data_IF_477651531189
#
_entry.id   IF_477651531189
#
_cell.length_a   1.000
_cell.length_b   1.000
_cell.length_c   1.000
_cell.angle_alpha   90.00
_cell.angle_beta   90.00
_cell.angle_gamma   90.00
#
_symmetry.space_group_name_H-M   'P 1'
#
loop_
_entity.id
_entity.type
_entity.pdbx_description
1 polymer ?
2 non-polymer ?
3 non-polymer ?
4 non-polymer ?
5 non-polymer ?
6 water ?
#
# COMPACT_ATOMS: atom_id res chain seq x y z
N UNK A 1 -2.43 -13.55 23.27
CA UNK A 1 -3.27 -14.71 23.69
C UNK A 1 -3.18 -15.79 22.63
N UNK A 2 -3.57 -17.00 22.96
CA UNK A 2 -3.86 -18.06 21.97
C UNK A 2 -5.13 -17.59 21.26
N UNK A 3 -5.11 -17.64 19.96
CA UNK A 3 -6.25 -17.14 19.22
C UNK A 3 -7.37 -18.14 19.18
N UNK A 4 -8.63 -17.69 19.12
CA UNK A 4 -9.72 -18.66 18.92
C UNK A 4 -9.57 -19.40 17.61
N UNK A 5 -10.06 -20.63 17.58
CA UNK A 5 -10.02 -21.43 16.36
C UNK A 5 -10.93 -20.87 15.26
N UNK A 6 -12.03 -20.21 15.62
CA UNK A 6 -12.97 -19.61 14.65
C UNK A 6 -13.48 -18.31 15.27
N UNK A 7 -13.75 -17.35 14.38
CA UNK A 7 -14.33 -16.04 14.76
C UNK A 7 -15.36 -15.68 13.71
N UNK A 8 -16.43 -15.05 14.15
CA UNK A 8 -17.44 -14.51 13.19
C UNK A 8 -17.96 -13.20 13.77
N UNK A 9 -17.50 -12.09 13.25
CA UNK A 9 -17.90 -10.75 13.71
C UNK A 9 -19.36 -10.47 13.50
N UNK A 10 -20.06 -11.22 12.66
CA UNK A 10 -21.52 -11.09 12.56
C UNK A 10 -22.18 -11.47 13.88
N UNK A 11 -21.63 -12.44 14.60
CA UNK A 11 -22.18 -12.85 15.90
C UNK A 11 -22.01 -11.76 16.93
N UNK A 12 -21.06 -10.84 16.72
CA UNK A 12 -20.74 -9.76 17.66
C UNK A 12 -21.54 -8.50 17.30
N UNK A 13 -22.39 -8.54 16.29
CA UNK A 13 -23.17 -7.39 15.92
C UNK A 13 -22.41 -6.27 15.27
N UNK A 14 -21.29 -6.61 14.58
CA UNK A 14 -20.36 -5.61 14.03
C UNK A 14 -20.37 -5.57 12.52
N UNK A 15 -21.32 -6.23 11.86
CA UNK A 15 -21.36 -6.31 10.39
C UNK A 15 -22.75 -5.93 9.89
N UNK A 16 -22.80 -4.96 9.00
CA UNK A 16 -24.05 -4.46 8.40
C UNK A 16 -24.54 -5.41 7.35
N UNK A 17 -25.74 -5.12 6.87
CA UNK A 17 -26.31 -5.81 5.73
C UNK A 17 -25.35 -5.76 4.55
N UNK A 18 -25.37 -6.80 3.73
CA UNK A 18 -24.63 -6.87 2.47
C UNK A 18 -25.19 -5.81 1.51
N UNK A 19 -24.25 -5.14 0.85
CA UNK A 19 -24.54 -4.08 -0.14
C UNK A 19 -24.31 -4.64 -1.54
N UNK A 20 -24.89 -3.90 -2.50
CA UNK A 20 -24.84 -4.24 -3.93
C UNK A 20 -24.21 -3.06 -4.69
N UNK A 21 -23.00 -3.22 -5.19
CA UNK A 21 -22.28 -2.12 -5.84
C UNK A 21 -22.80 -1.88 -7.25
N UNK A 22 -23.45 -2.86 -7.84
CA UNK A 22 -23.88 -2.76 -9.24
C UNK A 22 -22.69 -2.60 -10.16
N UNK A 23 -22.88 -1.81 -11.19
CA UNK A 23 -21.87 -1.71 -12.26
C UNK A 23 -20.77 -0.73 -11.93
N UNK A 24 -20.79 -0.12 -10.77
CA UNK A 24 -19.75 0.81 -10.30
C UNK A 24 -18.70 0.05 -9.50
N UNK A 25 -17.45 0.20 -9.87
CA UNK A 25 -16.29 -0.47 -9.27
C UNK A 25 -15.88 0.10 -7.94
N UNK A 26 -16.82 0.10 -6.99
CA UNK A 26 -16.72 0.77 -5.70
C UNK A 26 -16.39 -0.22 -4.59
N UNK A 27 -15.90 -1.40 -4.95
CA UNK A 27 -15.60 -2.42 -3.93
C UNK A 27 -14.67 -1.87 -2.85
N UNK A 28 -13.70 -1.07 -3.20
CA UNK A 28 -12.75 -0.50 -2.26
C UNK A 28 -13.48 0.37 -1.23
N UNK A 29 -14.48 1.10 -1.69
CA UNK A 29 -15.26 1.97 -0.81
C UNK A 29 -16.13 1.13 0.14
N UNK A 30 -16.74 0.07 -0.36
CA UNK A 30 -17.51 -0.82 0.50
C UNK A 30 -16.62 -1.52 1.51
N UNK A 31 -15.47 -2.01 1.06
CA UNK A 31 -14.53 -2.64 1.98
C UNK A 31 -14.16 -1.70 3.11
N UNK A 32 -13.80 -0.47 2.77
CA UNK A 32 -13.36 0.50 3.78
C UNK A 32 -14.49 0.82 4.73
N UNK A 33 -15.67 1.11 4.22
CA UNK A 33 -16.77 1.45 5.15
C UNK A 33 -17.11 0.24 6.03
N UNK A 34 -17.05 -0.97 5.50
CA UNK A 34 -17.36 -2.12 6.34
C UNK A 34 -16.38 -2.28 7.48
N UNK A 35 -15.11 -2.05 7.22
CA UNK A 35 -14.10 -2.11 8.28
C UNK A 35 -14.41 -1.08 9.35
N UNK A 36 -14.71 0.15 8.92
CA UNK A 36 -14.97 1.24 9.87
C UNK A 36 -16.30 1.02 10.63
N UNK A 37 -17.29 0.43 9.99
CA UNK A 37 -18.58 0.13 10.63
C UNK A 37 -18.36 -0.70 11.87
N UNK A 38 -17.47 -1.67 11.79
CA UNK A 38 -17.22 -2.51 12.95
C UNK A 38 -16.59 -1.73 14.07
N UNK A 39 -15.61 -0.87 13.76
CA UNK A 39 -14.97 -0.08 14.80
C UNK A 39 -15.97 0.89 15.41
N UNK A 40 -16.88 1.43 14.60
CA UNK A 40 -17.89 2.35 15.14
C UNK A 40 -18.79 1.60 16.10
N UNK A 41 -19.19 0.37 15.81
CA UNK A 41 -19.99 -0.43 16.75
C UNK A 41 -19.22 -0.65 18.03
N UNK A 42 -17.96 -1.02 17.92
CA UNK A 42 -17.15 -1.30 19.13
C UNK A 42 -17.02 -0.06 20.00
N UNK A 43 -16.94 1.11 19.39
CA UNK A 43 -16.78 2.38 20.13
C UNK A 43 -18.09 2.84 20.76
N UNK A 44 -19.16 2.82 19.99
CA UNK A 44 -20.39 3.54 20.32
C UNK A 44 -21.55 2.63 20.71
N UNK A 45 -21.50 1.35 20.36
CA UNK A 45 -22.62 0.47 20.54
C UNK A 45 -23.63 0.51 19.41
N UNK A 46 -23.45 1.38 18.42
CA UNK A 46 -24.39 1.52 17.28
C UNK A 46 -23.84 0.80 16.06
N UNK A 47 -24.68 0.03 15.38
CA UNK A 47 -24.35 -0.58 14.08
C UNK A 47 -25.02 0.28 13.02
N UNK A 48 -24.22 0.98 12.22
CA UNK A 48 -24.70 1.95 11.24
C UNK A 48 -24.01 1.71 9.91
N UNK A 49 -24.72 1.63 8.83
CA UNK A 49 -24.11 1.60 7.48
C UNK A 49 -23.55 2.97 7.17
N UNK A 50 -22.27 3.02 6.79
CA UNK A 50 -21.59 4.26 6.43
C UNK A 50 -21.60 4.46 4.93
N UNK A 51 -21.38 5.71 4.52
CA UNK A 51 -21.60 6.07 3.10
C UNK A 51 -20.42 5.70 2.19
N UNK A 52 -20.57 4.59 1.47
CA UNK A 52 -19.66 4.26 0.39
C UNK A 52 -19.67 5.34 -0.67
N UNK A 53 -20.83 5.93 -0.94
CA UNK A 53 -20.93 6.99 -2.00
C UNK A 53 -20.07 8.19 -1.61
N UNK A 54 -20.01 8.56 -0.33
CA UNK A 54 -19.15 9.64 0.16
C UNK A 54 -17.73 9.35 -0.27
N UNK A 55 -17.27 8.13 -0.10
CA UNK A 55 -15.89 7.81 -0.55
C UNK A 55 -15.77 7.89 -2.07
N UNK A 56 -16.68 7.33 -2.81
CA UNK A 56 -16.63 7.38 -4.28
C UNK A 56 -16.52 8.82 -4.76
N UNK A 57 -17.30 9.71 -4.21
CA UNK A 57 -17.41 11.09 -4.70
C UNK A 57 -16.33 12.00 -4.16
N UNK A 58 -15.73 11.66 -3.02
CA UNK A 58 -14.95 12.66 -2.26
C UNK A 58 -13.52 12.20 -2.03
N UNK A 59 -13.29 10.88 -1.95
CA UNK A 59 -11.92 10.35 -1.81
C UNK A 59 -11.49 10.03 -3.26
N UNK A 60 -11.10 11.06 -4.00
CA UNK A 60 -10.92 10.99 -5.45
C UNK A 60 -9.44 11.15 -5.80
N UNK A 61 -9.15 12.10 -6.69
CA UNK A 61 -7.84 12.21 -7.39
C UNK A 61 -6.74 12.30 -6.35
N UNK A 62 -6.93 13.15 -5.35
CA UNK A 62 -5.85 13.42 -4.38
C UNK A 62 -5.52 12.18 -3.57
N UNK A 63 -6.43 11.24 -3.51
CA UNK A 63 -6.26 9.98 -2.77
C UNK A 63 -5.89 8.85 -3.71
N UNK A 64 -5.61 9.11 -4.98
CA UNK A 64 -5.23 8.07 -5.91
C UNK A 64 -6.39 7.20 -6.33
N UNK A 65 -7.61 7.62 -6.02
CA UNK A 65 -8.79 6.83 -6.28
C UNK A 65 -9.55 7.34 -7.52
N UNK A 66 -10.30 6.47 -8.15
CA UNK A 66 -10.96 6.70 -9.44
C UNK A 66 -12.43 6.35 -9.34
N UNK A 67 -13.06 6.46 -8.19
CA UNK A 67 -14.52 6.32 -8.06
C UNK A 67 -14.95 4.96 -8.50
N UNK A 68 -15.85 4.93 -9.49
CA UNK A 68 -16.33 3.68 -10.06
C UNK A 68 -15.29 2.91 -10.85
N UNK A 69 -14.10 3.47 -11.08
CA UNK A 69 -13.01 2.80 -11.74
C UNK A 69 -11.92 2.41 -10.75
N UNK A 70 -12.27 2.26 -9.46
CA UNK A 70 -11.37 1.57 -8.51
C UNK A 70 -10.58 2.49 -7.58
N UNK A 71 -9.98 1.90 -6.58
CA UNK A 71 -9.26 2.71 -5.58
C UNK A 71 -8.76 1.84 -4.47
N UNK A 72 -8.30 2.53 -3.44
CA UNK A 72 -7.62 1.95 -2.27
C UNK A 72 -8.47 2.09 -1.02
N UNK A 73 -8.50 1.02 -0.22
CA UNK A 73 -9.07 1.13 1.14
C UNK A 73 -8.25 2.03 2.03
N UNK A 74 -6.93 1.90 1.96
CA UNK A 74 -6.07 2.70 2.83
C UNK A 74 -6.27 4.20 2.59
N UNK A 75 -6.27 4.59 1.32
CA UNK A 75 -6.37 6.00 1.02
C UNK A 75 -7.78 6.48 1.31
N UNK A 76 -8.78 5.61 1.23
CA UNK A 76 -10.12 5.98 1.71
C UNK A 76 -10.10 6.26 3.22
N UNK A 77 -9.45 5.40 4.01
CA UNK A 77 -9.31 5.69 5.45
C UNK A 77 -8.67 7.06 5.66
N UNK A 78 -7.58 7.33 4.90
CA UNK A 78 -6.90 8.63 5.09
C UNK A 78 -7.83 9.78 4.73
N UNK A 79 -8.64 9.67 3.70
CA UNK A 79 -9.62 10.71 3.43
C UNK A 79 -10.53 10.93 4.64
N UNK A 80 -11.02 9.87 5.27
CA UNK A 80 -11.91 10.04 6.42
C UNK A 80 -11.20 10.78 7.53
N UNK A 81 -9.93 10.43 7.79
CA UNK A 81 -9.08 11.13 8.80
C UNK A 81 -8.97 12.60 8.42
N UNK A 82 -8.54 12.88 7.21
CA UNK A 82 -8.29 14.25 6.74
C UNK A 82 -9.55 15.08 6.78
N UNK A 83 -10.64 14.46 6.40
CA UNK A 83 -11.95 15.14 6.28
C UNK A 83 -12.62 15.33 7.65
N UNK A 84 -12.14 14.63 8.67
CA UNK A 84 -12.71 14.67 10.03
C UNK A 84 -14.11 14.06 10.01
N UNK A 85 -14.41 13.17 9.10
CA UNK A 85 -15.69 12.47 9.14
C UNK A 85 -16.05 11.76 7.87
N UNK A 86 -17.06 10.90 8.01
CA UNK A 86 -17.77 10.27 6.91
C UNK A 86 -19.24 10.31 7.26
N UNK A 87 -20.08 10.53 6.27
CA UNK A 87 -21.54 10.59 6.46
C UNK A 87 -22.14 9.20 6.60
N UNK A 88 -23.33 9.14 7.18
CA UNK A 88 -24.12 7.89 7.16
C UNK A 88 -24.52 7.54 5.72
N UNK A 89 -24.71 6.24 5.49
CA UNK A 89 -25.32 5.81 4.25
C UNK A 89 -26.74 6.41 4.13
N UNK A 90 -27.47 6.47 5.23
CA UNK A 90 -28.86 6.97 5.17
C UNK A 90 -28.87 8.40 4.58
N UNK A 91 -27.92 9.24 5.03
CA UNK A 91 -27.84 10.67 4.66
C UNK A 91 -27.23 10.83 3.26
N UNK A 92 -26.42 9.86 2.80
CA UNK A 92 -25.61 9.99 1.59
C UNK A 92 -25.64 8.64 0.92
N UNK A 93 -26.80 8.28 0.36
CA UNK A 93 -27.00 6.94 -0.14
C UNK A 93 -26.29 6.63 -1.44
N UNK A 94 -26.18 5.34 -1.71
CA UNK A 94 -25.35 4.83 -2.82
C UNK A 94 -26.11 4.83 -4.12
N UNK A 95 -25.45 5.40 -5.14
CA UNK A 95 -25.98 5.73 -6.48
C UNK A 95 -25.39 4.80 -7.55
N UNK A 96 -24.23 4.20 -7.29
CA UNK A 96 -23.52 3.40 -8.31
C UNK A 96 -23.14 4.28 -9.49
N UNK A 97 -22.63 5.45 -9.18
CA UNK A 97 -22.08 6.33 -10.23
C UNK A 97 -21.20 7.40 -9.56
N UNK A 98 -20.33 8.00 -10.34
CA UNK A 98 -19.41 9.04 -9.86
C UNK A 98 -20.23 10.29 -9.74
N UNK A 99 -20.15 10.98 -8.63
CA UNK A 99 -20.81 12.26 -8.41
C UNK A 99 -19.90 13.33 -7.82
N UNK A 100 -20.34 14.59 -7.87
CA UNK A 100 -19.65 15.67 -7.18
C UNK A 100 -19.70 15.33 -5.68
N UNK A 101 -18.75 15.82 -4.95
CA UNK A 101 -18.64 15.59 -3.50
C UNK A 101 -19.73 16.36 -2.75
N UNK A 102 -20.58 15.62 -2.06
CA UNK A 102 -21.73 16.17 -1.33
C UNK A 102 -21.58 16.02 0.17
N UNK A 103 -20.37 15.74 0.67
CA UNK A 103 -20.17 15.56 2.10
C UNK A 103 -20.72 16.78 2.85
N UNK A 104 -21.39 16.51 3.96
CA UNK A 104 -21.83 17.55 4.88
C UNK A 104 -21.57 17.05 6.30
N UNK A 105 -20.88 17.80 7.11
CA UNK A 105 -20.57 17.40 8.47
C UNK A 105 -21.86 17.21 9.28
N UNK A 106 -22.92 17.86 8.92
CA UNK A 106 -24.18 17.72 9.73
C UNK A 106 -24.69 16.29 9.67
N UNK A 107 -24.21 15.49 8.74
CA UNK A 107 -24.65 14.08 8.64
C UNK A 107 -23.48 13.13 9.01
N UNK A 108 -22.46 13.62 9.67
CA UNK A 108 -21.33 12.79 10.06
C UNK A 108 -21.83 11.62 10.93
N UNK A 109 -21.40 10.40 10.59
CA UNK A 109 -21.72 9.21 11.38
C UNK A 109 -20.48 8.56 11.99
N UNK A 110 -19.29 8.84 11.50
CA UNK A 110 -18.09 8.27 12.08
C UNK A 110 -16.91 9.17 11.80
N UNK A 111 -15.86 8.92 12.56
CA UNK A 111 -14.54 9.48 12.32
C UNK A 111 -13.55 8.32 12.23
N UNK A 112 -12.31 8.66 11.87
CA UNK A 112 -11.21 7.67 11.86
C UNK A 112 -9.99 8.40 12.38
N UNK A 113 -9.21 7.73 13.22
CA UNK A 113 -8.01 8.35 13.79
C UNK A 113 -6.73 7.89 13.09
N UNK A 114 -6.75 6.69 12.53
CA UNK A 114 -5.56 6.04 12.03
C UNK A 114 -5.99 4.80 11.26
N UNK A 115 -5.06 4.27 10.47
CA UNK A 115 -5.24 2.93 9.93
C UNK A 115 -3.91 2.22 9.99
N UNK A 116 -3.96 0.91 9.86
CA UNK A 116 -2.79 0.03 9.96
C UNK A 116 -2.77 -0.89 8.76
N UNK A 117 -1.59 -1.01 8.19
CA UNK A 117 -1.34 -1.91 7.06
C UNK A 117 -0.59 -3.14 7.56
N UNK A 118 -1.11 -4.31 7.27
CA UNK A 118 -0.48 -5.51 7.74
C UNK A 118 0.65 -5.90 6.83
N UNK A 119 1.68 -6.55 7.41
CA UNK A 119 2.79 -6.99 6.58
C UNK A 119 2.35 -7.90 5.45
N UNK A 120 3.01 -7.78 4.33
CA UNK A 120 2.63 -8.49 3.14
C UNK A 120 2.63 -10.00 3.29
N UNK A 121 1.51 -10.62 2.96
CA UNK A 121 1.41 -12.04 2.76
C UNK A 121 1.32 -12.92 4.00
N UNK A 122 1.15 -12.32 5.16
CA UNK A 122 1.24 -13.05 6.45
C UNK A 122 -0.17 -13.41 6.89
N UNK A 123 -0.54 -14.65 6.70
CA UNK A 123 -1.88 -15.09 7.10
C UNK A 123 -2.00 -15.20 8.61
N UNK A 124 -0.93 -15.50 9.31
CA UNK A 124 -0.94 -15.55 10.79
C UNK A 124 -1.23 -14.17 11.39
N UNK A 125 -0.59 -13.15 10.81
CA UNK A 125 -0.82 -11.78 11.26
C UNK A 125 -2.24 -11.35 10.94
N UNK A 126 -2.74 -11.75 9.78
CA UNK A 126 -4.16 -11.47 9.44
C UNK A 126 -5.07 -12.14 10.45
N UNK A 127 -4.79 -13.39 10.81
CA UNK A 127 -5.67 -14.07 11.77
C UNK A 127 -5.70 -13.31 13.10
N UNK A 128 -4.53 -12.88 13.58
CA UNK A 128 -4.45 -12.13 14.82
C UNK A 128 -5.25 -10.83 14.75
N UNK A 129 -5.15 -10.11 13.64
CA UNK A 129 -5.91 -8.85 13.49
C UNK A 129 -7.41 -9.13 13.45
N UNK A 130 -7.84 -10.13 12.73
CA UNK A 130 -9.28 -10.45 12.68
C UNK A 130 -9.78 -10.86 14.07
N UNK A 131 -8.98 -11.63 14.80
CA UNK A 131 -9.40 -12.05 16.16
C UNK A 131 -9.43 -10.90 17.14
N UNK A 132 -8.41 -10.02 17.09
CA UNK A 132 -8.16 -9.10 18.19
C UNK A 132 -8.56 -7.66 17.87
N UNK A 133 -8.67 -7.29 16.63
CA UNK A 133 -8.94 -5.91 16.23
C UNK A 133 -10.32 -5.74 15.63
N UNK A 134 -10.67 -6.55 14.67
CA UNK A 134 -11.94 -6.43 13.97
C UNK A 134 -11.82 -6.91 12.54
N UNK A 135 -12.91 -6.77 11.78
CA UNK A 135 -12.86 -7.05 10.35
C UNK A 135 -11.76 -6.26 9.67
N UNK A 136 -11.14 -6.87 8.68
CA UNK A 136 -9.94 -6.35 8.00
C UNK A 136 -10.25 -6.22 6.51
N UNK A 137 -9.96 -5.05 5.95
CA UNK A 137 -10.10 -4.82 4.53
C UNK A 137 -8.97 -5.53 3.82
N UNK A 138 -9.27 -6.23 2.73
CA UNK A 138 -8.25 -6.97 1.93
C UNK A 138 -8.57 -6.83 0.45
N UNK A 139 -7.57 -7.07 -0.35
CA UNK A 139 -7.77 -7.29 -1.77
C UNK A 139 -7.60 -8.76 -2.10
N UNK A 140 -8.37 -9.26 -3.03
CA UNK A 140 -8.25 -10.63 -3.57
C UNK A 140 -8.19 -10.61 -5.09
N UNK A 141 -7.59 -11.65 -5.64
CA UNK A 141 -7.65 -11.95 -7.06
C UNK A 141 -9.03 -12.55 -7.35
N UNK A 142 -9.89 -11.74 -7.95
CA UNK A 142 -11.20 -12.17 -8.41
C UNK A 142 -11.26 -12.23 -9.94
N UNK A 143 -10.14 -12.47 -10.55
CA UNK A 143 -10.05 -12.45 -12.04
C UNK A 143 -10.30 -13.82 -12.64
N UNK A 144 -11.07 -14.67 -12.00
CA UNK A 144 -11.33 -16.04 -12.45
C UNK A 144 -12.83 -16.25 -12.47
N UNK A 145 -13.37 -16.92 -13.52
CA UNK A 145 -14.79 -17.25 -13.53
C UNK A 145 -15.31 -17.94 -12.27
N UNK A 146 -14.50 -18.80 -11.67
CA UNK A 146 -14.91 -19.54 -10.47
C UNK A 146 -15.35 -18.55 -9.37
N UNK A 147 -14.74 -17.36 -9.29
CA UNK A 147 -15.12 -16.40 -8.24
C UNK A 147 -16.55 -15.94 -8.45
N UNK A 148 -16.87 -15.59 -9.71
CA UNK A 148 -18.22 -15.16 -10.12
C UNK A 148 -19.26 -16.24 -9.92
N UNK A 149 -18.82 -17.48 -10.12
CA UNK A 149 -19.71 -18.64 -10.10
C UNK A 149 -19.82 -19.27 -8.72
N UNK A 150 -19.08 -18.78 -7.74
CA UNK A 150 -19.04 -19.38 -6.39
C UNK A 150 -20.45 -19.41 -5.80
N UNK A 151 -20.82 -20.52 -5.21
CA UNK A 151 -22.10 -20.65 -4.49
C UNK A 151 -21.94 -21.01 -3.04
N UNK A 152 -21.08 -21.94 -2.68
CA UNK A 152 -21.01 -22.42 -1.29
C UNK A 152 -19.71 -23.13 -1.05
N UNK A 153 -19.39 -23.25 0.22
CA UNK A 153 -18.25 -24.05 0.68
C UNK A 153 -16.98 -23.20 0.72
N UNK A 154 -15.84 -23.87 0.73
CA UNK A 154 -14.54 -23.19 0.78
C UNK A 154 -14.02 -23.04 -0.62
N UNK A 155 -13.86 -21.82 -1.06
CA UNK A 155 -13.37 -21.46 -2.38
C UNK A 155 -11.86 -21.69 -2.48
N UNK A 156 -11.47 -22.48 -3.49
CA UNK A 156 -10.07 -22.71 -3.87
C UNK A 156 -10.00 -22.71 -5.39
N UNK A 157 -9.18 -21.86 -5.93
CA UNK A 157 -9.01 -21.69 -7.39
C UNK A 157 -7.55 -21.96 -7.70
N UNK A 158 -7.24 -23.10 -8.38
CA UNK A 158 -5.85 -23.41 -8.65
C UNK A 158 -5.08 -22.36 -9.47
N UNK A 159 -5.79 -21.59 -10.28
CA UNK A 159 -5.18 -20.55 -11.14
C UNK A 159 -5.11 -19.19 -10.40
N UNK A 160 -5.51 -19.13 -9.12
CA UNK A 160 -5.42 -17.87 -8.39
C UNK A 160 -3.97 -17.41 -8.25
N UNK A 161 -3.83 -16.12 -8.19
CA UNK A 161 -2.52 -15.45 -8.03
C UNK A 161 -2.59 -14.47 -6.87
N UNK A 162 -1.46 -13.79 -6.63
CA UNK A 162 -1.35 -12.67 -5.67
C UNK A 162 -1.54 -11.33 -6.43
N UNK A 163 -2.04 -11.29 -7.66
CA UNK A 163 -2.27 -9.99 -8.35
C UNK A 163 -3.72 -9.62 -8.08
N UNK A 164 -3.94 -8.98 -6.96
CA UNK A 164 -5.29 -8.73 -6.42
C UNK A 164 -5.94 -7.57 -7.17
N UNK A 165 -7.25 -7.65 -7.28
CA UNK A 165 -8.00 -6.60 -7.99
C UNK A 165 -9.37 -6.29 -7.39
N UNK A 166 -9.79 -6.97 -6.33
CA UNK A 166 -11.15 -6.83 -5.79
C UNK A 166 -11.07 -6.62 -4.29
N UNK A 167 -11.57 -5.52 -3.80
CA UNK A 167 -11.57 -5.22 -2.37
C UNK A 167 -12.77 -5.80 -1.67
N UNK A 168 -12.52 -6.48 -0.57
CA UNK A 168 -13.53 -7.17 0.22
C UNK A 168 -13.18 -7.03 1.68
N UNK A 169 -13.97 -7.64 2.55
CA UNK A 169 -13.84 -7.46 4.01
C UNK A 169 -13.78 -8.84 4.67
N UNK A 170 -12.69 -9.13 5.36
CA UNK A 170 -12.61 -10.35 6.19
C UNK A 170 -13.33 -10.10 7.49
N UNK A 171 -14.42 -10.81 7.71
CA UNK A 171 -15.22 -10.66 8.93
C UNK A 171 -15.13 -11.88 9.84
N UNK A 172 -14.26 -12.83 9.54
CA UNK A 172 -14.06 -13.99 10.41
C UNK A 172 -13.19 -15.01 9.76
N UNK A 173 -13.09 -16.14 10.42
CA UNK A 173 -12.28 -17.27 9.93
C UNK A 173 -12.78 -18.51 10.63
N UNK A 174 -12.47 -19.65 10.06
CA UNK A 174 -12.90 -20.92 10.68
C UNK A 174 -12.43 -22.09 9.86
N UNK A 175 -13.19 -23.15 9.95
CA UNK A 175 -12.89 -24.34 9.17
C UNK A 175 -14.19 -25.07 8.88
N UNK A 176 -14.24 -25.69 7.71
CA UNK A 176 -15.42 -26.51 7.28
C UNK A 176 -14.92 -27.95 7.28
N UNK A 177 -15.14 -28.64 8.41
CA UNK A 177 -14.64 -30.02 8.64
C UNK A 177 -13.15 -30.08 8.39
N UNK A 178 -12.44 -29.10 8.93
CA UNK A 178 -10.98 -29.04 8.82
C UNK A 178 -10.46 -28.23 7.63
N UNK A 179 -11.34 -27.85 6.70
CA UNK A 179 -10.91 -27.06 5.51
C UNK A 179 -10.88 -25.60 5.99
N UNK A 180 -9.70 -25.04 6.23
CA UNK A 180 -9.63 -23.69 6.83
C UNK A 180 -10.08 -22.64 5.83
N UNK A 181 -10.75 -21.61 6.31
CA UNK A 181 -11.20 -20.52 5.47
C UNK A 181 -11.15 -19.19 6.19
N UNK A 182 -11.19 -18.17 5.36
CA UNK A 182 -11.47 -16.77 5.69
C UNK A 182 -12.94 -16.49 5.34
N UNK A 183 -13.68 -15.88 6.25
CA UNK A 183 -15.08 -15.51 5.98
C UNK A 183 -15.09 -14.09 5.43
N UNK A 184 -15.48 -13.94 4.17
CA UNK A 184 -15.34 -12.68 3.44
C UNK A 184 -16.70 -12.12 3.07
N UNK A 185 -16.94 -10.87 3.45
CA UNK A 185 -18.11 -10.11 3.02
C UNK A 185 -17.78 -9.43 1.70
N UNK A 186 -18.59 -9.71 0.68
CA UNK A 186 -18.48 -9.05 -0.62
C UNK A 186 -19.53 -7.93 -0.71
N UNK A 187 -19.47 -7.18 -1.79
CA UNK A 187 -20.39 -6.06 -2.09
C UNK A 187 -21.06 -6.28 -3.45
N UNK A 188 -21.39 -7.54 -3.74
CA UNK A 188 -22.06 -7.93 -4.98
C UNK A 188 -23.50 -8.34 -4.67
N UNK A 189 -24.03 -7.84 -3.58
CA UNK A 189 -25.40 -8.13 -3.20
C UNK A 189 -25.61 -9.46 -2.55
N UNK A 190 -26.83 -9.64 -2.10
CA UNK A 190 -27.18 -10.86 -1.30
C UNK A 190 -27.32 -12.09 -2.18
N UNK A 191 -27.31 -11.99 -3.48
CA UNK A 191 -27.48 -13.20 -4.31
C UNK A 191 -26.13 -13.83 -4.58
N UNK A 192 -25.04 -13.10 -4.34
CA UNK A 192 -23.70 -13.64 -4.60
C UNK A 192 -23.34 -14.65 -3.51
N UNK A 193 -22.83 -15.81 -3.90
CA UNK A 193 -22.23 -16.73 -2.94
C UNK A 193 -23.19 -17.15 -1.85
N UNK A 194 -22.69 -17.17 -0.61
CA UNK A 194 -23.43 -17.58 0.56
C UNK A 194 -24.19 -16.36 1.10
N UNK A 195 -25.20 -15.93 0.36
CA UNK A 195 -26.00 -14.77 0.74
C UNK A 195 -25.13 -13.53 0.98
N UNK A 196 -24.20 -13.35 0.05
CA UNK A 196 -23.33 -12.16 0.00
C UNK A 196 -21.91 -12.39 0.44
N UNK A 197 -21.63 -13.55 1.01
CA UNK A 197 -20.35 -13.94 1.61
C UNK A 197 -19.67 -15.01 0.77
N UNK A 198 -18.36 -15.07 0.87
CA UNK A 198 -17.58 -16.18 0.30
C UNK A 198 -16.60 -16.64 1.37
N UNK A 199 -16.47 -17.95 1.53
CA UNK A 199 -15.44 -18.51 2.40
C UNK A 199 -14.27 -18.91 1.50
N UNK A 200 -13.13 -18.30 1.75
CA UNK A 200 -11.95 -18.44 0.88
C UNK A 200 -10.84 -19.21 1.60
N UNK A 201 -10.14 -20.05 0.86
CA UNK A 201 -9.11 -20.90 1.46
C UNK A 201 -8.11 -20.14 2.29
N UNK A 202 -7.85 -20.63 3.48
CA UNK A 202 -6.95 -20.04 4.48
C UNK A 202 -5.77 -20.99 4.74
N UNK A 203 -4.61 -20.43 4.93
CA UNK A 203 -3.37 -21.18 5.16
C UNK A 203 -3.07 -22.09 3.97
N UNK A 204 -3.33 -21.58 2.79
CA UNK A 204 -3.06 -22.27 1.52
C UNK A 204 -2.19 -21.35 0.67
N UNK A 205 -1.11 -20.89 1.24
CA UNK A 205 -0.11 -20.13 0.49
C UNK A 205 -0.59 -18.75 0.04
N UNK A 206 -1.28 -18.05 0.95
CA UNK A 206 -1.78 -16.71 0.58
C UNK A 206 -2.66 -16.79 -0.68
N UNK A 207 -3.66 -17.68 -0.58
CA UNK A 207 -4.52 -18.02 -1.72
C UNK A 207 -5.26 -16.79 -2.20
N UNK A 208 -5.14 -16.52 -3.50
CA UNK A 208 -5.78 -15.37 -4.15
C UNK A 208 -5.31 -14.06 -3.55
N UNK A 209 -4.15 -14.05 -2.90
CA UNK A 209 -3.61 -12.81 -2.37
C UNK A 209 -4.39 -12.22 -1.21
N UNK A 210 -5.18 -13.02 -0.51
CA UNK A 210 -6.06 -12.46 0.53
C UNK A 210 -5.24 -11.75 1.60
N UNK A 211 -4.05 -12.21 1.95
CA UNK A 211 -3.22 -11.59 2.95
C UNK A 211 -2.17 -10.67 2.35
N UNK A 212 -2.25 -10.38 1.08
CA UNK A 212 -1.25 -9.48 0.44
C UNK A 212 -1.33 -8.07 1.02
N UNK A 213 -2.53 -7.46 0.98
CA UNK A 213 -2.64 -6.03 1.33
C UNK A 213 -3.79 -5.79 2.31
N UNK A 214 -3.66 -6.25 3.55
CA UNK A 214 -4.72 -6.07 4.55
C UNK A 214 -4.54 -4.76 5.28
N UNK A 215 -5.66 -4.13 5.66
CA UNK A 215 -5.61 -2.93 6.50
C UNK A 215 -6.86 -2.83 7.36
N UNK A 216 -6.73 -2.13 8.47
CA UNK A 216 -7.92 -1.83 9.27
C UNK A 216 -7.79 -0.46 9.87
N UNK A 217 -8.93 0.22 10.05
CA UNK A 217 -8.96 1.54 10.68
C UNK A 217 -9.21 1.43 12.17
N UNK A 218 -8.99 2.56 12.85
CA UNK A 218 -9.39 2.70 14.25
C UNK A 218 -9.97 4.06 14.49
N UNK A 219 -10.73 4.15 15.57
CA UNK A 219 -11.40 5.38 15.99
C UNK A 219 -10.85 5.81 17.35
N UNK A 220 -10.62 7.11 17.52
CA UNK A 220 -10.16 7.70 18.81
C UNK A 220 -11.01 7.23 19.99
N UNK B 1 11.98 15.23 18.91
CA UNK B 1 12.95 16.35 18.66
C UNK B 1 12.33 17.38 17.69
N UNK B 2 12.80 18.63 17.74
CA UNK B 2 12.64 19.63 16.63
C UNK B 2 13.37 19.02 15.44
N UNK B 3 12.74 19.00 14.28
CA UNK B 3 13.42 18.33 13.17
C UNK B 3 14.40 19.31 12.54
N UNK B 4 15.48 18.82 11.94
CA UNK B 4 16.34 19.72 11.20
C UNK B 4 15.60 20.36 10.02
N UNK B 5 16.01 21.59 9.69
CA UNK B 5 15.42 22.32 8.55
C UNK B 5 15.80 21.65 7.21
N UNK B 6 16.91 20.94 7.18
CA UNK B 6 17.35 20.23 5.97
C UNK B 6 18.10 18.97 6.36
N UNK B 7 18.04 17.98 5.46
CA UNK B 7 18.67 16.67 5.59
C UNK B 7 19.23 16.30 4.23
N UNK B 8 20.41 15.68 4.22
CA UNK B 8 20.97 15.09 3.00
C UNK B 8 21.79 13.87 3.42
N UNK B 9 21.21 12.69 3.24
CA UNK B 9 21.85 11.45 3.67
C UNK B 9 23.18 11.16 2.94
N UNK B 10 23.40 11.82 1.81
CA UNK B 10 24.70 11.67 1.15
C UNK B 10 25.81 12.21 2.07
N UNK B 11 25.53 13.16 2.93
CA UNK B 11 26.53 13.76 3.83
C UNK B 11 26.97 12.75 4.90
N UNK B 12 26.15 11.75 5.23
CA UNK B 12 26.55 10.73 6.22
C UNK B 12 27.01 9.46 5.52
N UNK B 13 27.22 9.50 4.21
CA UNK B 13 27.76 8.33 3.54
C UNK B 13 26.77 7.21 3.44
N UNK B 14 25.46 7.51 3.42
CA UNK B 14 24.43 6.45 3.46
C UNK B 14 23.79 6.21 2.08
N UNK B 15 24.30 6.80 1.02
CA UNK B 15 23.69 6.74 -0.31
C UNK B 15 24.73 6.28 -1.34
N UNK B 16 24.44 5.19 -2.00
CA UNK B 16 25.31 4.68 -3.07
C UNK B 16 25.23 5.53 -4.33
N UNK B 17 26.13 5.26 -5.27
CA UNK B 17 26.07 5.98 -6.52
C UNK B 17 24.77 5.64 -7.25
N UNK B 18 24.33 6.62 -8.02
CA UNK B 18 23.17 6.50 -8.89
C UNK B 18 23.33 5.33 -9.87
N UNK B 19 22.29 4.58 -10.05
CA UNK B 19 22.21 3.45 -10.96
C UNK B 19 21.41 3.81 -12.20
N UNK B 20 21.59 2.96 -13.23
CA UNK B 20 20.94 3.12 -14.54
C UNK B 20 20.13 1.88 -14.82
N UNK B 21 18.80 1.98 -14.79
CA UNK B 21 17.94 0.78 -14.93
C UNK B 21 17.79 0.38 -16.41
N UNK B 22 18.17 1.23 -17.33
CA UNK B 22 17.94 0.91 -18.76
C UNK B 22 16.46 0.82 -19.06
N UNK B 23 16.13 -0.03 -20.03
CA UNK B 23 14.73 -0.17 -20.47
C UNK B 23 13.98 -1.19 -19.64
N UNK B 24 14.46 -1.59 -18.53
CA UNK B 24 13.81 -2.52 -17.61
C UNK B 24 13.11 -1.68 -16.54
N UNK B 25 11.81 -1.88 -16.30
CA UNK B 25 11.04 -1.14 -15.30
C UNK B 25 11.24 -1.60 -13.90
N UNK B 26 12.47 -1.55 -13.44
CA UNK B 26 12.93 -2.06 -12.15
C UNK B 26 13.10 -0.94 -11.13
N UNK B 27 12.49 0.22 -11.37
CA UNK B 27 12.63 1.33 -10.42
C UNK B 27 12.27 0.92 -9.01
N UNK B 28 11.24 0.09 -8.85
CA UNK B 28 10.81 -0.37 -7.52
C UNK B 28 11.95 -1.09 -6.81
N UNK B 29 12.69 -1.88 -7.57
CA UNK B 29 13.82 -2.61 -7.00
C UNK B 29 14.95 -1.70 -6.62
N UNK B 30 15.25 -0.74 -7.46
CA UNK B 30 16.27 0.26 -7.13
C UNK B 30 15.87 1.06 -5.90
N UNK B 31 14.61 1.50 -5.84
CA UNK B 31 14.13 2.28 -4.69
C UNK B 31 14.31 1.45 -3.42
N UNK B 32 13.87 0.19 -3.44
CA UNK B 32 13.94 -0.65 -2.26
C UNK B 32 15.39 -0.89 -1.82
N UNK B 33 16.27 -1.24 -2.74
CA UNK B 33 17.66 -1.49 -2.33
C UNK B 33 18.28 -0.19 -1.81
N UNK B 34 17.95 0.94 -2.42
CA UNK B 34 18.53 2.20 -1.90
C UNK B 34 18.14 2.47 -0.47
N UNK B 35 16.88 2.23 -0.13
CA UNK B 35 16.44 2.43 1.26
C UNK B 35 17.19 1.47 2.21
N UNK B 36 17.35 0.23 1.78
CA UNK B 36 18.03 -0.76 2.64
C UNK B 36 19.52 -0.47 2.75
N UNK B 37 20.13 0.02 1.67
CA UNK B 37 21.58 0.36 1.71
C UNK B 37 21.86 1.34 2.82
N UNK B 38 21.01 2.34 3.01
CA UNK B 38 21.21 3.31 4.09
C UNK B 38 21.15 2.62 5.43
N UNK B 39 20.14 1.77 5.65
CA UNK B 39 20.04 1.08 6.94
C UNK B 39 21.26 0.19 7.18
N UNK B 40 21.77 -0.41 6.13
CA UNK B 40 22.96 -1.27 6.26
C UNK B 40 24.17 -0.42 6.66
N UNK B 41 24.35 0.77 6.08
CA UNK B 41 25.43 1.68 6.47
C UNK B 41 25.26 2.08 7.95
N UNK B 42 24.04 2.38 8.37
CA UNK B 42 23.80 2.84 9.75
C UNK B 42 24.12 1.71 10.70
N UNK B 43 23.81 0.47 10.33
CA UNK B 43 24.01 -0.68 11.23
C UNK B 43 25.48 -1.13 11.28
N UNK B 44 26.17 -1.19 10.15
CA UNK B 44 27.48 -1.85 10.05
C UNK B 44 28.61 -0.87 9.79
N UNK B 45 28.32 0.38 9.50
CA UNK B 45 29.31 1.41 9.11
C UNK B 45 29.82 1.26 7.69
N UNK B 46 29.27 0.36 6.89
CA UNK B 46 29.87 0.13 5.57
C UNK B 46 28.81 0.26 4.49
N UNK B 47 29.16 1.06 3.48
CA UNK B 47 28.27 1.34 2.33
C UNK B 47 28.49 0.31 1.25
N UNK B 48 27.44 -0.40 0.89
CA UNK B 48 27.49 -1.52 -0.05
C UNK B 48 26.25 -1.42 -0.94
N UNK B 49 26.43 -1.33 -2.26
CA UNK B 49 25.29 -1.42 -3.21
C UNK B 49 24.69 -2.82 -3.12
N UNK B 50 23.37 -2.88 -3.02
CA UNK B 50 22.65 -4.16 -2.91
C UNK B 50 22.02 -4.50 -4.25
N UNK B 51 21.70 -5.77 -4.45
CA UNK B 51 21.35 -6.28 -5.77
C UNK B 51 19.90 -5.99 -6.16
N UNK B 52 19.66 -4.97 -6.98
CA UNK B 52 18.34 -4.78 -7.59
C UNK B 52 17.98 -6.01 -8.41
N UNK B 53 18.96 -6.63 -9.09
CA UNK B 53 18.66 -7.77 -9.95
C UNK B 53 18.08 -8.92 -9.10
N UNK B 54 18.62 -9.15 -7.91
CA UNK B 54 18.11 -10.18 -6.99
C UNK B 54 16.61 -9.96 -6.78
N UNK B 55 16.18 -8.72 -6.62
CA UNK B 55 14.74 -8.44 -6.43
C UNK B 55 13.97 -8.69 -7.70
N UNK B 56 14.47 -8.23 -8.84
CA UNK B 56 13.84 -8.47 -10.13
C UNK B 56 13.60 -9.95 -10.36
N UNK B 57 14.60 -10.77 -10.09
CA UNK B 57 14.53 -12.19 -10.46
C UNK B 57 13.82 -13.03 -9.41
N UNK B 58 13.72 -12.57 -8.16
CA UNK B 58 13.34 -13.47 -7.06
C UNK B 58 12.16 -12.95 -6.24
N UNK B 59 11.92 -11.65 -6.24
CA UNK B 59 10.70 -11.09 -5.58
C UNK B 59 9.69 -10.92 -6.72
N UNK B 60 9.05 -12.01 -7.11
CA UNK B 60 8.27 -12.11 -8.35
C UNK B 60 6.78 -12.28 -8.01
N UNK B 61 6.14 -13.27 -8.62
CA UNK B 61 4.67 -13.40 -8.63
C UNK B 61 4.14 -13.44 -7.20
N UNK B 62 4.79 -14.17 -6.34
CA UNK B 62 4.32 -14.35 -4.95
C UNK B 62 4.24 -13.03 -4.22
N UNK B 63 5.00 -12.04 -4.68
CA UNK B 63 5.10 -10.71 -4.08
C UNK B 63 4.34 -9.65 -4.89
N UNK B 64 3.58 -10.07 -5.89
CA UNK B 64 2.83 -9.13 -6.71
C UNK B 64 3.70 -8.34 -7.65
N UNK B 65 4.95 -8.73 -7.86
CA UNK B 65 5.91 -7.98 -8.70
C UNK B 65 6.08 -8.67 -10.04
N UNK B 66 6.45 -7.89 -11.03
CA UNK B 66 6.55 -8.32 -12.42
C UNK B 66 7.90 -7.95 -13.02
N UNK B 67 8.95 -7.89 -12.20
CA UNK B 67 10.29 -7.74 -12.74
C UNK B 67 10.43 -6.43 -13.50
N UNK B 68 10.86 -6.54 -14.75
CA UNK B 68 11.00 -5.40 -15.65
C UNK B 68 9.69 -4.75 -16.03
N UNK B 69 8.57 -5.31 -15.58
CA UNK B 69 7.21 -4.80 -15.80
C UNK B 69 6.61 -4.32 -14.47
N UNK B 70 7.44 -3.90 -13.52
CA UNK B 70 7.01 -3.10 -12.39
C UNK B 70 6.76 -3.89 -11.13
N UNK B 71 6.59 -3.20 -10.03
CA UNK B 71 6.44 -3.85 -8.73
C UNK B 71 6.33 -2.85 -7.59
N UNK B 72 6.44 -3.38 -6.39
CA UNK B 72 6.27 -2.66 -5.14
C UNK B 72 7.56 -2.68 -4.33
N UNK B 73 7.89 -1.55 -3.72
CA UNK B 73 9.01 -1.51 -2.73
C UNK B 73 8.64 -2.30 -1.46
N UNK B 74 7.39 -2.18 -1.01
CA UNK B 74 7.02 -2.88 0.25
C UNK B 74 7.14 -4.37 0.10
N UNK B 75 6.66 -4.92 -1.01
CA UNK B 75 6.67 -6.37 -1.18
C UNK B 75 8.08 -6.84 -1.44
N UNK B 76 8.92 -5.99 -2.03
CA UNK B 76 10.37 -6.27 -2.13
C UNK B 76 10.98 -6.42 -0.75
N UNK B 77 10.65 -5.50 0.16
CA UNK B 77 11.16 -5.61 1.53
C UNK B 77 10.71 -6.94 2.13
N UNK B 78 9.44 -7.28 1.97
CA UNK B 78 8.94 -8.52 2.55
C UNK B 78 9.67 -9.74 1.98
N UNK B 79 9.99 -9.72 0.67
CA UNK B 79 10.82 -10.80 0.09
C UNK B 79 12.14 -10.89 0.85
N UNK B 80 12.79 -9.79 1.08
CA UNK B 80 14.11 -9.84 1.75
C UNK B 80 13.96 -10.42 3.16
N UNK B 81 12.91 -10.03 3.87
CA UNK B 81 12.61 -10.62 5.20
C UNK B 81 12.42 -12.12 5.09
N UNK B 82 11.53 -12.56 4.19
CA UNK B 82 11.14 -13.97 4.04
C UNK B 82 12.34 -14.80 3.61
N UNK B 83 13.16 -14.22 2.73
CA UNK B 83 14.32 -14.89 2.13
C UNK B 83 15.51 -14.91 3.11
N UNK B 84 15.48 -14.14 4.17
CA UNK B 84 16.58 -14.01 5.14
C UNK B 84 17.82 -13.45 4.48
N UNK B 85 17.65 -12.63 3.45
CA UNK B 85 18.79 -11.93 2.87
C UNK B 85 18.59 -11.37 1.48
N UNK B 86 19.53 -10.53 1.12
CA UNK B 86 19.70 -10.03 -0.26
C UNK B 86 21.22 -10.00 -0.57
N UNK B 87 21.54 -10.36 -1.81
CA UNK B 87 22.93 -10.37 -2.27
C UNK B 87 23.44 -8.96 -2.54
N UNK B 88 24.77 -8.81 -2.52
CA UNK B 88 25.37 -7.55 -2.98
C UNK B 88 25.16 -7.39 -4.51
N UNK B 89 25.18 -6.12 -4.93
CA UNK B 89 25.18 -5.81 -6.35
C UNK B 89 26.43 -6.40 -7.05
N UNK B 90 27.58 -6.35 -6.37
CA UNK B 90 28.80 -6.90 -6.98
C UNK B 90 28.65 -8.38 -7.30
N UNK B 91 28.00 -9.12 -6.40
CA UNK B 91 27.82 -10.57 -6.54
C UNK B 91 26.76 -10.95 -7.54
N UNK B 92 25.74 -10.08 -7.70
CA UNK B 92 24.51 -10.39 -8.42
C UNK B 92 24.19 -9.16 -9.24
N UNK B 93 24.96 -8.96 -10.30
CA UNK B 93 24.88 -7.71 -11.02
C UNK B 93 23.61 -7.52 -11.84
N UNK B 94 23.38 -6.23 -12.15
CA UNK B 94 22.16 -5.83 -12.83
C UNK B 94 22.31 -5.96 -14.34
N UNK B 95 21.32 -6.61 -14.94
CA UNK B 95 21.33 -6.93 -16.37
C UNK B 95 20.15 -6.33 -17.14
N UNK B 96 19.23 -5.68 -16.45
CA UNK B 96 18.14 -4.99 -17.12
C UNK B 96 17.27 -6.00 -17.91
N UNK B 97 17.08 -7.20 -17.32
CA UNK B 97 16.30 -8.28 -17.90
C UNK B 97 15.69 -9.11 -16.80
N UNK B 98 14.62 -9.81 -17.11
CA UNK B 98 14.06 -10.82 -16.19
C UNK B 98 14.90 -12.08 -16.30
N UNK B 99 15.43 -12.59 -15.22
CA UNK B 99 16.22 -13.82 -15.21
C UNK B 99 15.71 -14.79 -14.16
N UNK B 100 16.22 -16.01 -14.18
CA UNK B 100 15.94 -16.98 -13.12
C UNK B 100 16.52 -16.48 -11.81
N UNK B 101 15.89 -16.84 -10.72
CA UNK B 101 16.36 -16.45 -9.38
C UNK B 101 17.67 -17.20 -9.08
N UNK B 102 18.72 -16.42 -8.83
CA UNK B 102 20.08 -16.90 -8.57
C UNK B 102 20.56 -16.52 -7.19
N UNK B 103 19.67 -16.20 -6.25
CA UNK B 103 20.08 -15.85 -4.89
C UNK B 103 20.97 -16.94 -4.30
N UNK B 104 22.04 -16.54 -3.62
CA UNK B 104 22.87 -17.48 -2.85
C UNK B 104 23.24 -16.77 -1.56
N UNK B 105 23.07 -17.42 -0.42
CA UNK B 105 23.38 -16.85 0.88
C UNK B 105 24.88 -16.56 1.00
N UNK B 106 25.72 -17.26 0.27
CA UNK B 106 27.17 -16.98 0.41
C UNK B 106 27.50 -15.59 -0.07
N UNK B 107 26.62 -14.94 -0.83
CA UNK B 107 26.78 -13.55 -1.29
C UNK B 107 25.91 -12.57 -0.58
N UNK B 108 25.28 -12.99 0.52
CA UNK B 108 24.40 -12.09 1.28
C UNK B 108 25.16 -10.89 1.77
N UNK B 109 24.59 -9.71 1.58
CA UNK B 109 25.17 -8.46 2.08
C UNK B 109 24.25 -7.71 3.01
N UNK B 110 22.97 -8.08 3.08
CA UNK B 110 22.08 -7.43 4.04
C UNK B 110 20.93 -8.36 4.35
N UNK B 111 20.28 -8.03 5.46
CA UNK B 111 19.00 -8.63 5.86
C UNK B 111 18.00 -7.50 6.09
N UNK B 112 16.75 -7.87 6.33
CA UNK B 112 15.69 -6.93 6.70
C UNK B 112 14.81 -7.61 7.74
N UNK B 113 14.43 -6.84 8.76
CA UNK B 113 13.60 -7.40 9.84
C UNK B 113 12.13 -7.00 9.70
N UNK B 114 11.88 -5.88 9.06
CA UNK B 114 10.53 -5.33 8.96
C UNK B 114 10.57 -4.18 7.99
N UNK B 115 9.40 -3.66 7.70
CA UNK B 115 9.23 -2.40 6.99
C UNK B 115 8.03 -1.66 7.50
N UNK B 116 8.00 -0.37 7.25
CA UNK B 116 6.95 0.55 7.71
C UNK B 116 6.42 1.32 6.53
N UNK B 117 5.10 1.28 6.35
CA UNK B 117 4.42 2.16 5.38
C UNK B 117 3.94 3.40 6.13
N UNK B 118 4.21 4.56 5.58
CA UNK B 118 3.77 5.83 6.18
C UNK B 118 2.33 6.09 5.81
N UNK B 119 1.63 6.91 6.62
CA UNK B 119 0.27 7.29 6.28
C UNK B 119 0.21 8.09 4.97
N UNK B 120 -0.86 7.89 4.23
CA UNK B 120 -1.03 8.45 2.90
C UNK B 120 -1.00 9.97 2.90
N UNK B 121 -0.13 10.50 2.07
CA UNK B 121 -0.12 11.91 1.73
C UNK B 121 0.43 12.88 2.76
N UNK B 122 1.05 12.40 3.81
CA UNK B 122 1.40 13.25 4.96
C UNK B 122 2.88 13.66 4.86
N UNK B 123 3.10 14.84 4.30
CA UNK B 123 4.45 15.33 4.09
C UNK B 123 5.19 15.61 5.37
N UNK B 124 4.51 15.97 6.46
CA UNK B 124 5.15 16.14 7.78
C UNK B 124 5.68 14.81 8.31
N UNK B 125 4.89 13.74 8.16
CA UNK B 125 5.32 12.41 8.64
C UNK B 125 6.50 11.95 7.78
N UNK B 126 6.45 12.21 6.48
CA UNK B 126 7.59 11.84 5.60
C UNK B 126 8.84 12.62 6.05
N UNK B 127 8.71 13.93 6.34
CA UNK B 127 9.86 14.69 6.82
C UNK B 127 10.45 14.03 8.06
N UNK B 128 9.60 13.70 9.03
CA UNK B 128 10.07 13.07 10.28
C UNK B 128 10.81 11.77 9.98
N UNK B 129 10.30 10.94 9.07
CA UNK B 129 10.96 9.67 8.77
C UNK B 129 12.30 9.91 8.08
N UNK B 130 12.35 10.83 7.14
CA UNK B 130 13.65 11.12 6.47
C UNK B 130 14.65 11.61 7.47
N UNK B 131 14.24 12.44 8.42
CA UNK B 131 15.18 12.99 9.42
C UNK B 131 15.61 11.90 10.39
N UNK B 132 14.68 11.07 10.88
CA UNK B 132 14.92 10.23 12.07
C UNK B 132 15.17 8.79 11.75
N UNK B 133 14.84 8.31 10.56
CA UNK B 133 14.98 6.89 10.19
C UNK B 133 16.00 6.72 9.07
N UNK B 134 15.86 7.49 8.00
CA UNK B 134 16.73 7.32 6.84
C UNK B 134 16.01 7.66 5.56
N UNK B 135 16.66 7.43 4.43
CA UNK B 135 15.99 7.52 3.13
C UNK B 135 14.73 6.65 3.09
N UNK B 136 13.75 7.19 2.37
CA UNK B 136 12.41 6.57 2.28
C UNK B 136 12.06 6.30 0.82
N UNK B 137 11.63 5.09 0.58
CA UNK B 137 11.14 4.71 -0.76
C UNK B 137 9.78 5.36 -1.01
N UNK B 138 9.58 5.95 -2.18
CA UNK B 138 8.31 6.58 -2.54
C UNK B 138 8.01 6.34 -4.00
N UNK B 139 6.75 6.54 -4.35
CA UNK B 139 6.37 6.64 -5.75
C UNK B 139 6.05 8.09 -6.11
N UNK B 140 6.32 8.44 -7.36
CA UNK B 140 5.95 9.75 -7.92
C UNK B 140 5.28 9.57 -9.27
N UNK B 141 4.51 10.57 -9.63
CA UNK B 141 4.00 10.74 -11.01
C UNK B 141 5.09 11.35 -11.86
N UNK B 142 5.77 10.48 -12.61
CA UNK B 142 6.89 10.84 -13.53
C UNK B 142 6.41 10.79 -14.96
N UNK B 143 5.11 10.93 -15.22
CA UNK B 143 4.63 10.77 -16.61
C UNK B 143 4.81 12.03 -17.45
N UNK B 144 4.95 13.18 -16.84
CA UNK B 144 4.81 14.44 -17.61
C UNK B 144 6.12 14.76 -18.31
N UNK B 145 6.05 15.28 -19.55
CA UNK B 145 7.25 15.57 -20.31
C UNK B 145 8.29 16.41 -19.57
N UNK B 146 7.83 17.31 -18.71
CA UNK B 146 8.76 18.13 -17.94
C UNK B 146 9.67 17.28 -17.06
N UNK B 147 9.21 16.15 -16.56
CA UNK B 147 10.04 15.37 -15.64
C UNK B 147 11.31 14.92 -16.33
N UNK B 148 11.19 14.43 -17.55
CA UNK B 148 12.32 13.90 -18.29
C UNK B 148 13.35 15.01 -18.60
N UNK B 149 12.87 16.21 -18.71
CA UNK B 149 13.66 17.39 -19.12
C UNK B 149 14.19 18.19 -17.94
N UNK B 150 13.91 17.77 -16.72
CA UNK B 150 14.40 18.50 -15.53
C UNK B 150 15.92 18.60 -15.56
N UNK B 151 16.42 19.78 -15.22
CA UNK B 151 17.89 19.95 -15.12
C UNK B 151 18.32 20.53 -13.78
N UNK B 152 17.57 21.42 -13.18
CA UNK B 152 18.05 22.14 -11.97
C UNK B 152 16.89 22.81 -11.32
N UNK B 153 17.12 23.35 -10.13
CA UNK B 153 16.06 24.00 -9.37
C UNK B 153 15.15 23.04 -8.68
N UNK B 154 13.98 23.51 -8.37
CA UNK B 154 12.94 22.72 -7.67
C UNK B 154 11.80 22.48 -8.66
N UNK B 155 11.58 21.20 -8.94
CA UNK B 155 10.57 20.74 -9.91
C UNK B 155 9.17 20.97 -9.34
N UNK B 156 8.39 21.73 -10.09
CA UNK B 156 6.96 21.96 -9.83
C UNK B 156 6.23 21.94 -11.18
N UNK B 157 5.34 20.99 -11.34
CA UNK B 157 4.64 20.75 -12.60
C UNK B 157 3.16 20.88 -12.29
N UNK B 158 2.49 21.96 -12.74
CA UNK B 158 1.06 22.07 -12.48
C UNK B 158 0.22 20.91 -12.99
N UNK B 159 0.66 20.18 -13.99
CA UNK B 159 -0.07 19.03 -14.54
C UNK B 159 0.14 17.78 -13.69
N UNK B 160 0.99 17.78 -12.68
CA UNK B 160 1.25 16.58 -11.90
C UNK B 160 -0.03 16.13 -11.18
N UNK B 161 -0.05 14.85 -10.90
CA UNK B 161 -1.15 14.21 -10.20
C UNK B 161 -0.62 13.37 -9.06
N UNK B 162 -1.54 12.80 -8.27
CA UNK B 162 -1.20 11.80 -7.27
C UNK B 162 -1.30 10.38 -7.80
N UNK B 163 -1.42 10.18 -9.10
CA UNK B 163 -1.41 8.82 -9.66
C UNK B 163 0.04 8.51 -9.97
N UNK B 164 0.69 7.85 -9.04
CA UNK B 164 2.13 7.64 -9.13
C UNK B 164 2.43 6.44 -10.01
N UNK B 165 3.55 6.51 -10.70
CA UNK B 165 3.97 5.43 -11.61
C UNK B 165 5.44 5.05 -11.45
N UNK B 166 6.25 5.75 -10.68
CA UNK B 166 7.70 5.63 -10.72
C UNK B 166 8.27 5.59 -9.31
N UNK B 167 8.96 4.50 -9.00
CA UNK B 167 9.57 4.33 -7.67
C UNK B 167 10.94 4.99 -7.60
N UNK B 168 11.13 5.81 -6.58
CA UNK B 168 12.36 6.58 -6.38
C UNK B 168 12.68 6.61 -4.89
N UNK B 169 13.74 7.31 -4.49
CA UNK B 169 14.20 7.29 -3.12
C UNK B 169 14.36 8.71 -2.62
N UNK B 170 13.67 9.06 -1.54
CA UNK B 170 13.87 10.38 -0.92
C UNK B 170 15.06 10.27 0.01
N UNK B 171 16.13 11.03 -0.30
CA UNK B 171 17.37 10.97 0.54
C UNK B 171 17.56 12.23 1.35
N UNK B 172 16.64 13.15 1.25
CA UNK B 172 16.77 14.41 1.99
C UNK B 172 15.67 15.36 1.68
N UNK B 173 15.79 16.57 2.24
CA UNK B 173 14.84 17.64 2.04
C UNK B 173 15.52 18.94 2.40
N UNK B 174 14.96 20.06 1.97
CA UNK B 174 15.52 21.35 2.33
C UNK B 174 14.77 22.45 1.67
N UNK B 175 15.46 23.57 1.49
CA UNK B 175 14.90 24.74 0.80
C UNK B 175 16.00 25.35 -0.08
N UNK B 176 15.63 25.66 -1.29
CA UNK B 176 16.54 26.25 -2.26
C UNK B 176 15.84 27.51 -2.81
N UNK B 177 16.42 28.67 -2.54
CA UNK B 177 15.89 29.95 -3.10
C UNK B 177 14.41 30.13 -2.79
N UNK B 178 14.03 29.79 -1.55
CA UNK B 178 12.66 30.01 -1.08
C UNK B 178 11.68 28.94 -1.42
N UNK B 179 12.16 27.89 -2.09
CA UNK B 179 11.29 26.77 -2.46
C UNK B 179 11.69 25.56 -1.65
N UNK B 180 10.75 24.99 -0.90
CA UNK B 180 11.00 23.75 -0.17
C UNK B 180 11.03 22.58 -1.16
N UNK B 181 11.87 21.61 -0.88
CA UNK B 181 12.01 20.44 -1.76
C UNK B 181 12.26 19.18 -0.99
N UNK B 182 12.00 18.09 -1.71
CA UNK B 182 12.43 16.72 -1.39
C UNK B 182 13.60 16.37 -2.32
N UNK B 183 14.70 15.81 -1.77
CA UNK B 183 15.83 15.41 -2.63
C UNK B 183 15.59 13.97 -3.01
N UNK B 184 15.44 13.76 -4.31
CA UNK B 184 15.04 12.43 -4.84
C UNK B 184 16.14 11.84 -5.69
N UNK B 185 16.57 10.64 -5.34
CA UNK B 185 17.49 9.81 -6.11
C UNK B 185 16.70 8.98 -7.10
N UNK B 186 16.96 9.16 -8.38
CA UNK B 186 16.36 8.37 -9.47
C UNK B 186 17.32 7.27 -9.89
N UNK B 187 16.85 6.39 -10.76
CA UNK B 187 17.59 5.25 -11.30
C UNK B 187 17.61 5.27 -12.83
N UNK B 188 17.74 6.46 -13.40
CA UNK B 188 17.90 6.67 -14.82
C UNK B 188 19.31 7.13 -15.17
N UNK B 189 20.26 6.80 -14.36
CA UNK B 189 21.65 7.18 -14.59
C UNK B 189 21.94 8.62 -14.23
N UNK B 190 23.21 8.98 -14.38
CA UNK B 190 23.68 10.37 -14.10
C UNK B 190 23.21 11.36 -15.14
N UNK B 191 22.78 10.96 -16.31
CA UNK B 191 22.34 11.95 -17.30
C UNK B 191 21.10 12.65 -16.86
N UNK B 192 20.26 11.93 -16.08
CA UNK B 192 19.01 12.48 -15.65
C UNK B 192 19.24 13.58 -14.63
N UNK B 193 18.55 14.71 -14.79
CA UNK B 193 18.51 15.67 -13.71
C UNK B 193 19.87 16.18 -13.31
N UNK B 194 20.08 16.32 -12.01
CA UNK B 194 21.31 16.83 -11.42
C UNK B 194 22.10 15.61 -11.00
N UNK B 195 22.89 15.05 -11.90
CA UNK B 195 23.68 13.86 -11.59
C UNK B 195 22.81 12.72 -11.06
N UNK B 196 21.62 12.60 -11.59
CA UNK B 196 20.71 11.50 -11.26
C UNK B 196 19.69 11.82 -10.20
N UNK B 197 19.70 13.02 -9.71
CA UNK B 197 18.81 13.53 -8.65
C UNK B 197 17.88 14.56 -9.23
N UNK B 198 16.73 14.68 -8.56
CA UNK B 198 15.74 15.73 -8.83
C UNK B 198 15.28 16.29 -7.48
N UNK B 199 15.21 17.62 -7.37
CA UNK B 199 14.61 18.26 -6.22
C UNK B 199 13.15 18.48 -6.59
N UNK B 200 12.25 17.88 -5.81
CA UNK B 200 10.81 17.96 -6.13
C UNK B 200 10.08 18.79 -5.08
N UNK B 201 9.09 19.58 -5.50
CA UNK B 201 8.42 20.50 -4.58
C UNK B 201 7.87 19.76 -3.36
N UNK B 202 8.09 20.40 -2.21
CA UNK B 202 7.71 19.92 -0.87
C UNK B 202 6.69 20.90 -0.25
N UNK B 203 5.72 20.33 0.43
CA UNK B 203 4.66 21.10 1.12
C UNK B 203 3.86 21.88 0.08
N UNK B 204 3.69 21.32 -1.13
CA UNK B 204 2.88 21.86 -2.22
C UNK B 204 1.76 20.87 -2.53
N UNK B 205 1.04 20.42 -1.52
CA UNK B 205 -0.17 19.60 -1.78
C UNK B 205 0.18 18.19 -2.27
N UNK B 206 1.20 17.59 -1.64
CA UNK B 206 1.56 16.21 -2.04
C UNK B 206 1.85 16.17 -3.55
N UNK B 207 2.72 17.10 -3.99
CA UNK B 207 3.06 17.31 -5.41
C UNK B 207 3.55 16.01 -6.03
N UNK B 208 2.94 15.64 -7.15
CA UNK B 208 3.32 14.43 -7.87
C UNK B 208 3.17 13.17 -7.05
N UNK B 209 2.39 13.25 -5.98
CA UNK B 209 2.16 12.08 -5.14
C UNK B 209 3.34 11.58 -4.34
N UNK B 210 4.33 12.46 -4.12
CA UNK B 210 5.59 12.03 -3.49
C UNK B 210 5.35 11.42 -2.11
N UNK B 211 4.40 11.95 -1.33
CA UNK B 211 4.11 11.40 -0.01
C UNK B 211 2.95 10.42 0.02
N UNK B 212 2.49 9.97 -1.15
CA UNK B 212 1.36 9.04 -1.24
C UNK B 212 1.69 7.71 -0.59
N UNK B 213 2.76 7.07 -1.05
CA UNK B 213 3.07 5.69 -0.61
C UNK B 213 4.52 5.53 -0.18
N UNK B 214 4.90 6.17 0.95
CA UNK B 214 6.27 6.08 1.43
C UNK B 214 6.49 4.83 2.30
N UNK B 215 7.66 4.20 2.24
CA UNK B 215 7.99 3.08 3.11
C UNK B 215 9.48 3.07 3.38
N UNK B 216 9.88 2.48 4.47
CA UNK B 216 11.29 2.26 4.78
C UNK B 216 11.47 0.96 5.52
N UNK B 217 12.58 0.26 5.27
CA UNK B 217 12.93 -0.96 5.96
C UNK B 217 13.79 -0.70 7.19
N UNK B 218 13.91 -1.74 8.02
CA UNK B 218 14.90 -1.69 9.10
C UNK B 218 15.58 -3.03 9.18
N UNK B 219 16.72 -3.01 9.87
CA UNK B 219 17.54 -4.22 10.06
C UNK B 219 17.65 -4.46 11.56
N UNK B 220 17.51 -5.70 12.01
CA UNK B 220 17.58 -6.02 13.46
C UNK B 220 18.87 -5.48 14.08
#
# INVERSE_FOLDING_TARGET
RILPDSVDWREKGCVTEVKYQGSCGACWAFSAVGALEAQLKLKTGKLVSLSAQNLVDCSTEKYGNKGCNGGFMTTAFQYIIDNKGIDSDASYPYKAMDQKCQYDSKYRAATCSKYTELPYGREDVLKEAVANKGPVSVGVDARHPSFFLYRSGVYYEPSCTQNVNHGVLVVGYGDLNGKEYWLVKNSWGHNFGEEGYIRMARNKGNHCGIASFPSYPEIHHHHHH
RILPDSVDWREKGCVTEVKYQGSCGACWAFSAVGALEAQLKLKTGKLVSLSAQNLVDCSTEKYGNKGCNGGFMTTAFQYIIDNKGIDSDASYPYKAMDQKCQYDSKYRAATCSKYTELPYGREDVLKEAVANKGPVSVGVDARHPSFFLYRSGVYYEPSCTQNVNHGVLVVGYGDLNGKEYWLVKNSWGHNFGEEGYIRMARNKGNHCGIASFPSYPEIHHHHHH
#
